data_IF_803550534826
#
_entry.id   IF_803550534826
#
_cell.length_a   1.000
_cell.length_b   1.000
_cell.length_c   1.000
_cell.angle_alpha   90.00
_cell.angle_beta   90.00
_cell.angle_gamma   90.00
#
_symmetry.space_group_name_H-M   'P 1'
#
loop_
_entity.id
_entity.type
_entity.pdbx_description
1 polymer ?
#
# COMPACT_ATOMS: atom_id res chain seq x y z
N UNK A 1 7.35 15.93 8.86
CA UNK A 1 7.17 15.06 9.66
C UNK A 1 5.98 13.94 9.41
N UNK A 2 6.04 12.86 8.91
CA UNK A 2 5.03 11.71 8.36
C UNK A 2 4.76 11.10 9.80
N UNK A 3 3.70 11.59 10.37
CA UNK A 3 3.23 10.72 11.52
C UNK A 3 3.09 9.45 11.51
N UNK A 4 3.74 8.65 12.04
CA UNK A 4 3.01 7.10 12.23
C UNK A 4 1.78 6.84 12.30
N UNK A 5 0.72 6.51 11.62
CA UNK A 5 -0.64 6.15 11.90
C UNK A 5 -0.57 4.90 12.56
N UNK A 6 -0.58 5.22 13.82
CA UNK A 6 -1.04 3.79 14.62
C UNK A 6 -1.60 2.80 13.84
N UNK A 7 -2.00 1.45 13.14
CA UNK A 7 -3.43 1.09 12.84
C UNK A 7 -4.33 1.49 13.83
N UNK A 8 -5.64 1.97 12.93
CA UNK A 8 -6.45 2.19 13.45
C UNK A 8 -7.60 0.59 14.16
N UNK A 9 -8.45 0.54 15.14
CA UNK A 9 -8.85 -0.70 15.01
C UNK A 9 -9.65 -1.67 14.20
N UNK A 10 -10.20 -0.68 13.22
CA UNK A 10 -11.12 -0.73 11.82
C UNK A 10 -10.48 -0.95 10.60
N UNK A 11 -9.50 -1.04 10.73
CA UNK A 11 -8.28 -1.40 9.08
C UNK A 11 -8.56 -3.03 9.10
N UNK A 12 -9.25 -3.11 7.45
CA UNK A 12 -9.29 -4.59 7.03
C UNK A 12 -8.13 -5.27 6.60
N UNK A 13 -7.18 -4.31 6.15
CA UNK A 13 -5.93 -5.00 5.18
C UNK A 13 -4.93 -4.34 5.84
N UNK A 14 -3.73 -5.36 6.67
CA UNK A 14 -2.30 -5.05 7.38
C UNK A 14 -1.42 -4.10 6.13
N UNK A 15 -0.94 -3.87 6.81
CA UNK A 15 0.52 -3.64 5.75
C UNK A 15 1.46 -4.28 5.11
N UNK A 16 1.71 -5.82 6.07
CA UNK A 16 2.02 -7.41 5.30
C UNK A 16 1.05 -7.54 4.27
N UNK A 17 0.13 -7.43 4.38
CA UNK A 17 -0.74 -8.13 3.16
C UNK A 17 -0.54 -6.96 2.17
N UNK A 18 -1.22 -6.03 2.41
CA UNK A 18 -1.21 -4.54 1.05
C UNK A 18 0.59 -4.67 0.46
N UNK A 19 1.29 -4.99 1.17
CA UNK A 19 2.60 -5.30 0.33
C UNK A 19 2.59 -6.61 -0.36
N UNK A 20 2.18 -7.93 0.32
CA UNK A 20 1.88 -9.11 -0.81
C UNK A 20 1.66 -9.08 -1.98
N UNK A 21 0.45 -8.39 -1.48
CA UNK A 21 -0.46 -8.10 -3.00
C UNK A 21 0.33 -6.80 -4.15
N UNK A 22 0.75 -6.01 -3.25
CA UNK A 22 1.36 -5.26 -4.23
C UNK A 22 2.88 -6.18 -5.32
N UNK A 23 3.60 -6.87 -4.40
CA UNK A 23 4.16 -7.83 -4.67
C UNK A 23 4.08 -8.52 -6.01
N UNK A 24 3.07 -9.38 -5.56
CA UNK A 24 2.51 -10.56 -6.77
C UNK A 24 2.28 -9.83 -7.69
N UNK A 25 1.24 -8.79 -7.98
CA UNK A 25 1.01 -7.87 -9.11
C UNK A 25 1.57 -6.98 -9.62
N UNK A 26 2.45 -6.49 -9.00
CA UNK A 26 3.04 -5.51 -10.00
C UNK A 26 4.55 -5.33 -10.16
N UNK A 27 5.21 -6.32 -9.72
CA UNK A 27 6.85 -6.24 -9.88
C UNK A 27 7.59 -5.40 -9.35
N UNK A 28 8.93 -5.35 -10.48
CA UNK A 28 9.78 -4.49 -10.34
C UNK A 28 10.44 -4.00 -8.99
N UNK A 29 10.20 -2.88 -8.58
CA UNK A 29 10.45 -1.97 -7.67
C UNK A 29 9.74 -2.41 -6.21
N UNK A 30 8.22 -2.92 -6.68
CA UNK A 30 7.62 -3.23 -5.26
C UNK A 30 7.82 -4.99 -4.68
N UNK A 31 8.81 -4.97 -5.64
CA UNK A 31 9.33 -6.76 -5.58
C UNK A 31 10.65 -6.22 -4.33
N UNK A 32 10.97 -5.30 -3.90
CA UNK A 32 12.02 -5.08 -3.39
C UNK A 32 12.06 -4.22 -2.33
N UNK A 33 11.12 -3.39 -2.00
CA UNK A 33 10.82 -2.61 -0.73
C UNK A 33 10.57 -4.03 0.52
N UNK A 34 10.33 -2.86 1.67
CA UNK A 34 9.69 -3.64 3.31
C UNK A 34 9.10 -3.07 3.61
N UNK A 35 7.81 -3.85 4.28
CA UNK A 35 6.56 -3.64 4.96
C UNK A 35 7.16 -1.93 5.21
N UNK A 36 8.75 -1.55 6.14
CA UNK A 36 8.37 -0.40 7.02
C UNK A 36 8.64 0.48 5.62
N UNK A 37 8.88 -0.08 4.09
CA UNK A 37 9.18 1.27 3.35
C UNK A 37 7.85 1.67 2.49
N UNK A 38 6.71 0.44 2.50
CA UNK A 38 5.43 0.64 2.30
C UNK A 38 4.70 1.60 2.98
N UNK A 39 4.14 2.70 1.94
CA UNK A 39 3.27 4.29 2.09
C UNK A 39 1.79 3.13 2.02
N UNK A 40 1.34 3.17 3.15
CA UNK A 40 -0.60 2.41 2.97
C UNK A 40 -0.87 3.62 3.70
N UNK A 41 -1.97 4.21 2.75
CA UNK A 41 -2.90 5.25 3.01
C UNK A 41 -4.38 5.07 2.88
N UNK A 42 -5.05 4.77 4.19
CA UNK A 42 -6.92 4.63 3.67
C UNK A 42 -7.01 5.89 3.11
N UNK A 43 -8.05 6.08 1.92
CA UNK A 43 -8.73 6.70 1.27
C UNK A 43 -10.11 7.07 1.89
N UNK A 44 -10.39 5.85 1.68
CA UNK A 44 -12.02 5.88 1.98
C UNK A 44 -12.46 4.73 2.94
N UNK A 45 -13.79 4.81 3.78
CA UNK A 45 -14.15 3.85 4.48
C UNK A 45 -15.75 4.13 4.88
N UNK A 46 -16.30 2.97 3.70
CA UNK A 46 -17.50 2.53 3.84
C UNK A 46 -17.70 1.76 4.72
N UNK A 47 -18.96 0.99 4.88
CA UNK A 47 -19.09 -0.51 5.64
C UNK A 47 -18.80 -1.76 4.79
N UNK A 48 -18.32 -1.56 3.41
CA UNK A 48 -18.66 -2.22 2.77
C UNK A 48 -17.34 -2.13 1.28
N UNK A 49 -17.16 -0.87 1.58
CA UNK A 49 -16.00 -0.52 0.23
C UNK A 49 -14.80 0.05 1.17
N UNK A 50 -14.15 -0.46 1.45
CA UNK A 50 -12.15 -0.03 1.83
C UNK A 50 -11.08 0.17 0.61
N UNK A 51 -10.75 1.17 0.85
CA UNK A 51 -10.32 1.59 -0.46
C UNK A 51 -8.69 2.33 -0.05
N UNK A 52 -7.51 1.97 -0.31
CA UNK A 52 -6.62 2.13 0.38
C UNK A 52 -5.33 2.81 -0.71
N UNK A 53 -4.27 3.55 -0.54
CA UNK A 53 -3.41 3.69 -0.87
C UNK A 53 -1.98 3.39 -1.09
N UNK A 54 -1.63 2.56 -2.04
CA UNK A 54 0.01 1.91 -1.60
C UNK A 54 0.94 2.72 -2.72
N UNK A 55 1.91 2.81 -2.27
CA UNK A 55 2.82 3.87 -2.90
C UNK A 55 4.35 3.48 -2.18
N UNK A 56 5.51 3.48 -3.27
CA UNK A 56 6.26 3.90 -2.99
C UNK A 56 7.02 4.66 -2.56
N UNK A 57 8.05 4.43 -1.46
CA UNK A 57 9.06 5.84 -1.05
C UNK A 57 9.50 6.64 -2.33
N UNK A 58 9.35 8.14 -1.99
CA UNK A 58 10.37 9.15 -3.07
C UNK A 58 11.68 9.12 -3.49
N UNK A 59 12.48 7.65 -2.27
CA UNK A 59 13.96 7.46 -2.70
C UNK A 59 14.00 6.51 -3.56
N UNK A 60 12.95 5.66 -3.87
CA UNK A 60 13.57 4.26 -4.68
C UNK A 60 12.69 4.19 -6.04
N UNK A 61 13.68 4.34 -6.53
CA UNK A 61 13.57 4.19 -8.74
C UNK A 61 13.20 3.53 -9.10
N UNK A 62 12.02 3.34 -9.79
CA UNK A 62 10.89 2.65 -10.74
C UNK A 62 11.93 1.84 -11.73
N UNK A 63 11.87 0.20 -11.71
CA UNK A 63 12.91 -0.37 -12.36
C UNK A 63 12.72 -0.77 -13.95
N UNK A 64 10.96 -0.22 -14.12
CA UNK A 64 10.69 -0.29 -15.36
C UNK A 64 9.34 0.19 -15.35
N UNK A 65 8.02 0.03 -16.11
CA UNK A 65 7.16 0.43 -16.32
C UNK A 65 5.98 0.48 -14.94
N UNK A 66 5.93 -0.30 -13.74
CA UNK A 66 5.20 -0.26 -12.88
C UNK A 66 4.98 1.08 -12.30
N UNK A 67 3.60 1.05 -11.64
CA UNK A 67 3.35 2.15 -10.80
C UNK A 67 3.86 2.78 -9.64
N UNK A 68 4.30 4.05 -9.63
CA UNK A 68 4.81 4.40 -7.98
C UNK A 68 3.92 4.28 -7.02
N UNK A 69 2.28 4.43 -7.64
CA UNK A 69 1.10 4.40 -6.57
C UNK A 69 -0.14 3.56 -7.46
N UNK A 70 -0.30 2.57 -6.44
CA UNK A 70 -1.98 2.06 -6.63
C UNK A 70 -3.14 2.13 -5.84
N UNK A 71 -4.29 2.09 -6.22
CA UNK A 71 -5.34 1.73 -5.35
C UNK A 71 -5.97 0.98 -5.32
N UNK A 72 -5.84 -0.05 -3.48
CA UNK A 72 -6.25 -1.02 -3.38
C UNK A 72 -7.90 -1.30 -2.93
N UNK A 73 -8.52 -1.99 -3.68
CA UNK A 73 -9.85 -2.50 -3.29
C UNK A 73 -10.22 -3.49 -2.58
N UNK A 74 -10.74 -3.17 -1.19
CA UNK A 74 -11.20 -4.08 -0.21
C UNK A 74 -12.24 -4.34 0.00
N UNK A 75 -13.32 -5.32 -0.60
CA UNK A 75 -14.95 -5.03 -0.74
C UNK A 75 -15.11 -6.49 0.68
N UNK A 76 -16.16 -6.22 1.06
CA UNK A 76 -16.63 -7.61 2.13
C UNK A 76 -17.95 -7.49 1.32
#
# INVERSE_FOLDING_TARGET
>A
MWSRKSATPLEKVTPDQALEWCQNFLRGAWSTISVEQLRLERVSGGLSNYLYCCSLPDDIETQGNEPRKVFLRYSI
#
